data_IF_866338161224
#
_entry.id   IF_866338161224
#
_cell.length_a   1.000
_cell.length_b   1.000
_cell.length_c   1.000
_cell.angle_alpha   90.00
_cell.angle_beta   90.00
_cell.angle_gamma   90.00
#
_symmetry.space_group_name_H-M   'P 1'
#
loop_
_entity.id
_entity.type
_entity.pdbx_description
1 polymer ?
#
# COMPACT_ATOMS: atom_id res chain seq x y z
N UNK A 1 6.35 14.27 -18.22
CA UNK A 1 5.17 12.90 -17.74
C UNK A 1 5.24 12.20 -18.83
N UNK A 2 4.33 11.09 -18.31
CA UNK A 2 4.54 9.78 -19.60
C UNK A 2 2.75 10.00 -19.74
N UNK A 3 2.53 9.24 -20.69
CA UNK A 3 0.80 9.33 -21.50
C UNK A 3 0.08 8.26 -20.56
N UNK A 4 -0.50 7.88 -20.00
CA UNK A 4 -1.45 6.74 -19.61
C UNK A 4 -1.02 6.71 -18.37
N UNK A 5 0.09 7.50 -17.85
CA UNK A 5 0.61 7.21 -16.21
C UNK A 5 0.08 8.58 -15.43
N UNK A 6 -0.50 8.54 -14.20
CA UNK A 6 -1.21 9.25 -13.42
C UNK A 6 -0.22 10.28 -13.01
N UNK A 7 -0.40 11.89 -13.26
CA UNK A 7 0.49 12.55 -12.56
C UNK A 7 0.89 12.82 -10.92
N UNK A 8 -0.04 12.13 -10.30
CA UNK A 8 0.35 11.76 -9.04
C UNK A 8 1.80 10.49 -8.66
N UNK A 9 1.95 10.09 -9.52
CA UNK A 9 3.08 9.07 -9.67
C UNK A 9 4.18 10.02 -10.03
N UNK A 10 5.18 9.80 -9.04
CA UNK A 10 6.53 10.37 -9.01
C UNK A 10 7.02 9.49 -10.20
N UNK A 11 8.53 10.08 -10.49
CA UNK A 11 9.73 9.18 -11.05
C UNK A 11 10.21 8.05 -10.02
N UNK A 12 10.19 8.68 -9.07
CA UNK A 12 10.84 7.93 -7.52
C UNK A 12 9.67 6.56 -7.60
N UNK A 13 8.37 6.95 -7.40
CA UNK A 13 7.71 5.32 -6.90
C UNK A 13 7.47 4.69 -8.04
N UNK A 14 7.41 5.38 -9.14
CA UNK A 14 7.65 4.01 -11.07
C UNK A 14 8.70 3.67 -10.64
N UNK A 15 10.05 3.85 -10.45
CA UNK A 15 11.21 3.12 -10.39
C UNK A 15 10.85 1.86 -9.26
N UNK A 16 10.57 2.42 -8.64
CA UNK A 16 10.26 1.54 -7.14
C UNK A 16 8.96 0.30 -8.14
N UNK A 17 8.14 0.75 -7.97
CA UNK A 17 7.20 -0.28 -8.49
C UNK A 17 7.76 -1.87 -9.66
N UNK A 18 8.75 -0.77 -11.02
CA UNK A 18 8.96 -1.59 -12.02
C UNK A 18 10.36 -2.27 -11.52
N UNK A 19 10.77 -2.04 -10.10
CA UNK A 19 11.78 -2.46 -9.41
C UNK A 19 11.71 -3.89 -9.03
N UNK A 20 10.02 -3.99 -8.42
CA UNK A 20 9.68 -5.23 -7.58
C UNK A 20 9.05 -6.17 -7.96
N UNK A 21 9.54 -7.25 -8.19
CA UNK A 21 9.41 -8.76 -8.64
C UNK A 21 8.29 -9.41 -7.89
N UNK A 22 7.85 -10.36 -8.17
CA UNK A 22 7.38 -11.34 -7.81
C UNK A 22 6.66 -11.34 -5.91
N UNK A 23 6.01 -11.19 -4.95
CA UNK A 23 6.17 -11.45 -3.95
C UNK A 23 6.58 -10.19 -3.03
N UNK A 24 7.21 -9.34 -3.59
CA UNK A 24 7.70 -8.11 -3.03
C UNK A 24 6.46 -7.66 -2.49
N UNK A 25 6.78 -6.81 -1.34
CA UNK A 25 5.60 -6.00 -0.93
C UNK A 25 6.05 -4.67 -0.37
N UNK A 26 5.08 -3.88 -0.56
CA UNK A 26 5.28 -2.06 -0.42
C UNK A 26 3.94 -1.56 0.59
N UNK A 27 4.61 -0.98 1.27
CA UNK A 27 3.77 -0.23 2.28
C UNK A 27 3.26 0.90 2.07
N UNK A 28 1.95 1.60 1.72
CA UNK A 28 1.39 2.71 1.88
C UNK A 28 1.11 3.21 3.45
N UNK A 29 1.88 4.22 3.67
CA UNK A 29 1.86 4.44 4.73
C UNK A 29 1.15 6.31 5.33
N UNK A 30 0.23 6.30 6.14
CA UNK A 30 -0.39 7.71 6.62
C UNK A 30 0.21 8.23 7.48
N UNK A 31 0.21 9.66 7.23
CA UNK A 31 1.07 10.54 7.61
C UNK A 31 1.62 10.85 8.84
N UNK A 32 0.97 10.14 10.11
CA UNK A 32 1.66 9.50 11.62
C UNK A 32 2.61 8.28 11.35
N UNK A 33 2.97 7.15 10.41
CA UNK A 33 3.56 6.80 10.47
C UNK A 33 4.83 6.81 10.77
N UNK A 34 6.38 6.36 11.29
CA UNK A 34 7.13 6.63 11.38
C UNK A 34 8.12 5.83 10.96
N UNK A 35 8.27 6.18 9.17
CA UNK A 35 8.73 6.08 8.01
C UNK A 35 10.08 5.72 8.15
N UNK A 36 10.69 6.86 8.76
CA UNK A 36 12.44 6.71 8.78
C UNK A 36 12.95 6.19 10.02
N UNK A 37 12.27 5.33 10.73
CA UNK A 37 12.35 4.75 11.92
C UNK A 37 13.12 3.24 11.05
N UNK A 38 12.36 2.97 9.69
CA UNK A 38 12.93 1.47 9.28
C UNK A 38 14.14 1.68 8.24
N UNK A 39 14.68 0.70 8.22
CA UNK A 39 15.54 0.04 7.65
C UNK A 39 15.53 -0.60 6.26
N UNK A 40 14.45 0.01 5.61
CA UNK A 40 13.97 -0.65 4.20
C UNK A 40 14.68 0.03 2.87
N UNK A 41 14.70 -0.93 1.64
CA UNK A 41 15.38 -0.59 0.54
C UNK A 41 15.13 0.85 0.42
N UNK A 42 14.08 1.10 0.15
CA UNK A 42 13.52 2.24 -0.52
C UNK A 42 12.43 3.03 0.34
N UNK A 43 13.03 4.61 0.16
CA UNK A 43 11.84 4.93 0.99
C UNK A 43 10.92 6.14 -0.02
N UNK A 44 9.72 6.32 -0.59
CA UNK A 44 9.26 7.04 -1.50
C UNK A 44 8.56 7.93 -0.58
N UNK A 45 9.18 9.44 -1.04
CA UNK A 45 7.75 10.52 0.13
C UNK A 45 6.73 11.16 -1.30
N UNK A 46 5.64 11.54 -0.86
CA UNK A 46 4.75 11.55 -1.58
C UNK A 46 3.66 12.80 -0.45
N UNK A 47 4.19 13.61 -0.37
CA UNK A 47 3.72 14.90 0.57
C UNK A 47 2.56 15.65 -0.26
N UNK A 48 1.44 15.83 0.83
CA UNK A 48 0.44 16.28 0.31
C UNK A 48 -0.98 15.17 -0.42
N UNK A 49 -0.40 14.19 -0.57
CA UNK A 49 -1.06 13.01 -1.01
C UNK A 49 -1.48 11.82 -0.27
N UNK A 50 -3.10 11.50 -0.48
CA UNK A 50 -4.12 10.82 0.40
C UNK A 50 -3.79 9.10 -0.60
N UNK A 51 -3.90 8.22 0.41
CA UNK A 51 -3.47 6.66 -0.08
C UNK A 51 -4.55 6.41 -1.25
N UNK A 52 -5.91 6.68 -1.17
CA UNK A 52 -6.55 6.49 -1.95
C UNK A 52 -6.31 6.78 -3.13
N UNK A 53 -6.04 8.23 -3.65
CA UNK A 53 -5.45 8.74 -4.70
C UNK A 53 -4.37 8.27 -5.21
N UNK A 54 -2.91 7.63 -4.76
CA UNK A 54 -2.26 6.74 -4.92
C UNK A 54 -2.78 5.29 -5.48
N UNK A 55 -3.39 4.56 -4.84
CA UNK A 55 -3.93 3.15 -5.22
C UNK A 55 -4.42 3.34 -6.58
N UNK A 56 -5.71 4.13 -6.78
CA UNK A 56 -5.96 4.47 -8.06
C UNK A 56 -5.28 4.43 -9.29
N UNK A 57 -4.40 4.96 -9.05
CA UNK A 57 -2.95 5.68 -10.01
C UNK A 57 -2.59 4.74 -10.23
N UNK A 58 -2.24 3.11 -8.96
CA UNK A 58 -1.36 2.11 -9.64
C UNK A 58 -2.05 1.06 -9.77
N UNK A 59 -2.81 1.22 -9.18
CA UNK A 59 -3.78 -0.72 -9.61
C UNK A 59 -3.55 -1.16 -10.85
N UNK A 60 -4.29 -0.06 -11.99
CA UNK A 60 -4.59 -0.27 -13.31
C UNK A 60 -3.44 -1.32 -13.74
N UNK A 61 -2.00 -1.18 -13.05
CA UNK A 61 -0.69 -1.78 -14.05
C UNK A 61 0.02 -2.83 -12.44
N UNK A 62 -0.47 -2.51 -11.32
CA UNK A 62 0.10 -3.50 -10.34
C UNK A 62 -0.64 -4.09 -9.71
N UNK A 63 -0.58 -5.53 -10.37
CA UNK A 63 -0.95 -6.85 -10.38
C UNK A 63 -0.69 -7.13 -8.66
N UNK A 64 -1.73 -7.64 -7.83
CA UNK A 64 -2.08 -7.86 -6.96
C UNK A 64 -1.75 -9.81 -6.78
N UNK A 65 -0.65 -10.37 -6.11
CA UNK A 65 -0.26 -11.97 -5.74
C UNK A 65 -1.67 -12.28 -5.80
N UNK A 66 -1.65 -13.01 -6.58
CA UNK A 66 -2.80 -14.52 -7.15
C UNK A 66 -2.23 -15.88 -6.32
N UNK A 67 -0.83 -16.38 -5.96
CA UNK A 67 -0.29 -16.85 -5.25
C UNK A 67 -0.85 -17.19 -3.92
N UNK A 68 -1.37 -15.95 -3.62
CA UNK A 68 -1.30 -16.33 -1.73
C UNK A 68 -3.44 -15.83 -1.56
N UNK A 69 -3.61 -16.20 -0.90
CA UNK A 69 -4.94 -15.85 -0.11
C UNK A 69 -5.20 -14.27 -0.08
N UNK A 70 -4.49 -13.70 0.64
CA UNK A 70 -4.79 -12.01 1.05
C UNK A 70 -3.51 -11.33 0.53
N UNK A 71 -3.11 -11.17 -0.33
CA UNK A 71 -2.46 -9.89 -1.03
C UNK A 71 -2.01 -8.07 -0.62
N UNK A 72 -3.44 -8.24 0.39
CA UNK A 72 -3.34 -7.09 0.63
C UNK A 72 -3.42 -6.96 2.13
N UNK A 73 -2.43 -6.15 3.29
CA UNK A 73 -2.47 -6.65 4.79
C UNK A 73 -2.77 -5.27 4.90
N UNK A 74 -3.80 -4.80 6.28
CA UNK A 74 -4.42 -3.54 6.90
C UNK A 74 -3.97 -3.86 8.43
N UNK A 75 -4.04 -2.98 9.04
CA UNK A 75 -3.61 -2.87 10.37
C UNK A 75 -4.61 -3.13 11.21
N UNK A 76 -5.23 -3.75 12.07
CA UNK A 76 -6.38 -4.44 12.86
C UNK A 76 -6.17 -2.89 13.91
N UNK A 77 -7.45 -2.34 13.95
CA UNK A 77 -7.34 -1.50 15.25
C UNK A 77 -7.75 -1.73 16.54
N UNK A 78 -7.57 -1.50 17.55
CA UNK A 78 -7.03 -1.70 18.94
C UNK A 78 -8.62 -1.46 18.95
N UNK A 79 -8.86 -2.65 20.09
CA UNK A 79 -10.41 -2.59 20.54
C UNK A 79 -10.58 -1.10 20.96
N UNK A 80 -9.94 -0.44 21.73
CA UNK A 80 -10.22 1.09 22.28
C UNK A 80 -11.26 2.17 21.11
N UNK A 81 -10.55 1.83 20.17
CA UNK A 81 -10.56 2.80 19.18
C UNK A 81 -11.90 2.51 18.21
N UNK A 82 -12.35 1.41 18.25
CA UNK A 82 -13.86 1.28 18.36
C UNK A 82 -14.67 1.38 16.96
N UNK A 83 -13.81 1.73 15.97
CA UNK A 83 -14.30 1.56 14.40
C UNK A 83 -13.39 1.69 13.22
N UNK A 84 -13.50 1.04 12.47
CA UNK A 84 -13.01 0.85 10.99
C UNK A 84 -12.21 2.00 10.58
N UNK A 85 -11.44 2.36 9.74
CA UNK A 85 -11.24 3.54 8.65
C UNK A 85 -12.07 3.90 7.84
N UNK A 86 -12.34 4.85 7.29
CA UNK A 86 -13.67 4.99 6.30
C UNK A 86 -12.68 4.81 4.94
N UNK A 87 -11.00 5.21 4.82
CA UNK A 87 -10.36 4.75 3.59
C UNK A 87 -10.52 2.85 2.81
N UNK A 88 -10.78 2.36 4.46
CA UNK A 88 -10.55 0.96 4.05
C UNK A 88 -11.91 0.72 2.88
N UNK A 89 -12.76 1.00 3.31
CA UNK A 89 -13.74 1.24 1.50
C UNK A 89 -13.92 1.42 0.48
N UNK A 90 -13.06 3.08 0.32
CA UNK A 90 -12.40 3.46 -0.52
C UNK A 90 -11.39 2.21 -1.39
N UNK A 91 -10.51 2.00 -0.20
CA UNK A 91 -9.47 0.95 -1.27
C UNK A 91 -10.01 -0.43 -1.54
N UNK A 92 -11.56 -0.96 -1.01
CA UNK A 92 -12.31 -2.07 -1.59
C UNK A 92 -12.89 -1.99 -3.04
N UNK A 93 -12.93 -0.51 -2.98
CA UNK A 93 -14.39 -0.28 -4.44
C UNK A 93 -12.85 -0.23 -5.43
N UNK A 94 -11.52 0.74 -5.06
CA UNK A 94 -10.38 0.90 -6.29
C UNK A 94 -10.17 -0.77 -6.51
N UNK A 95 -9.88 -1.22 -5.74
CA UNK A 95 -9.06 -2.83 -6.14
C UNK A 95 -10.37 -3.84 -6.92
N UNK A 96 -11.31 -3.68 -5.98
CA UNK A 96 -12.20 -4.70 -6.69
C UNK A 96 -12.52 -4.27 -8.44
N UNK A 97 -12.43 -3.04 -9.04
CA UNK A 97 -11.93 -2.48 -10.27
C UNK A 97 -11.39 -3.33 -10.95
N UNK A 98 -10.34 -3.98 -10.67
CA UNK A 98 -9.59 -4.62 -11.23
C UNK A 98 -9.12 -5.73 -10.67
N UNK A 99 -9.14 -6.13 -9.45
CA UNK A 99 -9.30 -7.76 -8.90
C UNK A 99 -10.00 -8.09 -8.03
N UNK A 100 -10.41 -8.99 -7.60
CA UNK A 100 -10.96 -9.09 -6.27
C UNK A 100 -10.35 -10.41 -5.55
N UNK A 101 -9.95 -9.63 -4.22
CA UNK A 101 -8.80 -9.98 -3.39
C UNK A 101 -9.78 -10.05 -1.61
N UNK A 102 -9.37 -10.91 -0.75
CA UNK A 102 -9.60 -10.76 0.58
C UNK A 102 -8.33 -10.02 1.04
N UNK A 103 -8.64 -9.34 2.08
CA UNK A 103 -7.51 -8.80 3.23
C UNK A 103 -7.08 -9.75 4.45
N UNK A 104 -5.73 -9.16 4.71
CA UNK A 104 -5.22 -9.65 5.99
C UNK A 104 -5.52 -8.91 6.83
N UNK A 105 -5.79 -9.13 8.41
CA UNK A 105 -5.45 -8.08 9.12
C UNK A 105 -4.54 -8.08 10.23
N UNK A 106 -4.05 -7.65 10.70
CA UNK A 106 -2.71 -7.98 11.35
C UNK A 106 -2.88 -6.77 12.47
N UNK A 107 -2.57 -7.67 14.05
CA UNK A 107 -2.59 -6.93 14.93
C UNK A 107 -1.23 -5.88 15.14
N UNK A 108 -1.60 -4.41 15.74
CA UNK A 108 -0.53 -3.83 15.69
C UNK A 108 1.07 -4.20 15.27
N UNK A 109 1.24 -4.97 16.45
CA UNK A 109 2.64 -5.14 16.40
C UNK A 109 3.35 -5.72 15.48
N UNK A 110 2.30 -6.91 15.06
CA UNK A 110 2.61 -7.89 13.95
C UNK A 110 2.95 -7.12 13.01
N UNK A 111 2.13 -6.09 12.43
CA UNK A 111 1.79 -5.33 11.15
C UNK A 111 3.38 -4.47 11.02
N UNK A 112 3.83 -3.93 12.31
CA UNK A 112 4.80 -3.25 12.38
C UNK A 112 6.11 -4.06 11.90
N UNK A 113 6.25 -5.37 12.80
CA UNK A 113 7.20 -6.57 12.14
C UNK A 113 6.86 -6.77 10.74
N UNK A 114 6.12 -6.77 10.13
CA UNK A 114 5.80 -6.81 8.86
C UNK A 114 6.10 -5.74 8.07
N UNK A 115 6.13 -5.03 8.21
CA UNK A 115 6.59 -3.76 7.98
C UNK A 115 8.09 -3.47 7.84
N UNK A 116 9.28 -4.14 8.41
CA UNK A 116 10.68 -4.49 8.50
C UNK A 116 10.78 -5.16 7.06
N UNK A 117 10.01 -6.15 6.84
CA UNK A 117 10.24 -6.53 5.83
C UNK A 117 9.68 -6.38 4.16
N UNK A 118 8.93 -5.42 4.06
CA UNK A 118 8.91 -4.71 3.09
C UNK A 118 10.12 -4.46 2.00
N UNK A 119 9.68 -4.30 0.83
CA UNK A 119 10.87 -3.60 -0.27
C UNK A 119 10.78 -2.45 -0.03
N UNK A 120 9.34 -1.71 -0.03
CA UNK A 120 9.79 -0.30 -0.16
C UNK A 120 8.24 0.38 0.94
N UNK A 121 8.36 1.75 1.24
CA UNK A 121 8.20 2.86 1.89
C UNK A 121 7.30 3.66 1.24
N UNK A 122 5.83 3.95 0.86
CA UNK A 122 5.32 5.31 0.23
C UNK A 122 4.90 6.03 1.54
N UNK A 123 5.56 6.94 1.86
CA UNK A 123 5.09 7.83 2.83
C UNK A 123 4.21 8.88 2.53
N UNK A 124 2.73 8.80 3.08
CA UNK A 124 1.62 9.89 2.28
C UNK A 124 1.32 10.83 3.38
N UNK A 125 0.48 11.75 2.87
CA UNK A 125 -0.31 12.39 3.60
C UNK A 125 -1.51 12.25 4.04
N UNK A 126 -2.12 10.45 4.20
CA UNK A 126 -2.95 10.20 4.76
C UNK A 126 -3.53 10.46 6.28
N UNK A 127 -4.50 11.32 6.32
CA UNK A 127 -4.97 12.12 7.57
C UNK A 127 -5.54 10.33 8.68
N UNK A 128 -6.20 9.56 8.28
CA UNK A 128 -7.05 8.77 8.98
C UNK A 128 -5.93 7.56 9.72
N UNK A 129 -6.06 7.44 10.75
CA UNK A 129 -4.91 6.47 11.44
C UNK A 129 -6.01 5.01 10.98
N UNK A 130 -4.79 3.97 10.74
CA UNK A 130 -4.81 2.80 11.09
C UNK A 130 -5.47 2.70 9.19
N UNK A 131 -5.26 3.81 8.57
CA UNK A 131 -4.87 3.70 7.28
C UNK A 131 -4.03 3.47 6.85
N UNK A 132 -2.68 2.67 6.82
CA UNK A 132 -1.59 2.00 6.51
C UNK A 132 -1.78 0.84 5.58
N UNK A 133 -1.69 0.19 4.56
CA UNK A 133 -1.80 -0.79 3.84
C UNK A 133 -0.56 -1.43 3.05
N UNK A 134 -0.29 -2.25 3.22
CA UNK A 134 1.01 -3.09 2.44
C UNK A 134 0.27 -4.00 1.10
N UNK A 135 0.74 -4.13 -0.07
CA UNK A 135 0.22 -4.95 -0.83
C UNK A 135 1.40 -5.55 -1.47
N UNK A 136 1.26 -6.65 -1.63
CA UNK A 136 2.04 -7.96 -2.37
C UNK A 136 1.65 -7.86 -4.00
N UNK A 137 3.02 -7.49 -4.46
CA UNK A 137 2.91 -7.70 -5.93
C UNK A 137 2.98 -9.47 -6.21
N UNK A 138 2.29 -9.24 -7.64
CA UNK A 138 1.99 -10.63 -8.49
C UNK A 138 2.54 -10.77 -9.73
N UNK A 139 2.04 -11.28 -10.35
CA UNK A 139 3.00 -11.54 -11.73
C UNK A 139 2.04 -11.06 -12.86
N UNK A 140 2.82 -10.60 -14.02
CA UNK A 140 1.71 -10.24 -14.91
C UNK A 140 2.10 -11.27 -16.07
N UNK A 141 0.94 -11.56 -16.43
CA UNK A 141 0.49 -12.69 -17.50
C UNK A 141 0.01 -11.65 -18.63
N UNK A 142 0.56 -12.69 -19.99
CA UNK A 142 0.92 -11.90 -21.27
C UNK A 142 -0.15 -13.24 -21.71
#
# INVERSE_FOLDING_TARGET
MLKGIDPVISPELLKVLYEMGHGSEILFADGNFPTHDYDVKKIVRLDGVGIPAILKAIIPFFPLDTFVDKPAILMQPNADFGKEPTVWNEYGKIIEEHQKIEYEYLERFKFYDRCKKVYAIVATSELEIYANIILKKGVVFF
#
